data_IF_079313749770
#
_entry.id   IF_079313749770
#
_cell.length_a   1.000
_cell.length_b   1.000
_cell.length_c   1.000
_cell.angle_alpha   90.00
_cell.angle_beta   90.00
_cell.angle_gamma   90.00
#
_symmetry.space_group_name_H-M   'P 1'
#
loop_
_entity.id
_entity.type
_entity.pdbx_description
1 polymer ?
#
# COMPACT_ATOMS: atom_id res chain seq x y z
N UNK A 1 -20.96 26.65 66.90
CA UNK A 1 -21.15 26.57 66.00
C UNK A 1 -19.72 26.22 65.47
N UNK A 2 -20.08 24.71 65.02
CA UNK A 2 -19.07 24.28 64.19
C UNK A 2 -19.06 23.92 62.61
N UNK A 3 -18.25 24.27 61.90
CA UNK A 3 -18.19 23.79 60.43
C UNK A 3 -17.53 22.46 60.25
N UNK A 4 -18.36 21.67 59.99
CA UNK A 4 -17.95 20.78 58.80
C UNK A 4 -17.12 20.82 57.97
N UNK A 5 -16.02 19.95 57.62
CA UNK A 5 -15.43 20.14 56.27
C UNK A 5 -15.84 19.00 55.58
N UNK A 6 -16.48 19.08 54.49
CA UNK A 6 -17.33 17.95 53.68
C UNK A 6 -15.91 17.62 53.05
N UNK A 7 -14.78 17.16 52.53
CA UNK A 7 -13.92 16.42 52.12
C UNK A 7 -14.59 15.31 50.55
N UNK A 8 -15.22 15.78 49.64
CA UNK A 8 -14.94 15.15 48.65
C UNK A 8 -14.14 14.25 47.61
N UNK A 9 -14.24 13.04 47.98
CA UNK A 9 -13.22 12.92 47.52
C UNK A 9 -13.65 11.89 45.91
N UNK A 10 -13.02 12.78 45.04
CA UNK A 10 -13.53 12.76 43.61
C UNK A 10 -12.34 11.34 43.06
N UNK A 11 -12.91 10.03 43.17
CA UNK A 11 -12.30 8.84 42.43
C UNK A 11 -11.94 9.00 41.06
N UNK A 12 -11.25 9.24 40.34
CA UNK A 12 -11.25 9.42 38.95
C UNK A 12 -10.76 7.82 38.99
N UNK A 13 -11.48 7.20 38.22
CA UNK A 13 -12.00 6.29 37.14
C UNK A 13 -11.13 6.52 35.99
N UNK A 14 -9.69 6.11 36.26
CA UNK A 14 -9.32 6.28 35.02
C UNK A 14 -9.17 4.66 34.34
N UNK A 15 -9.70 4.76 32.74
CA UNK A 15 -9.82 3.17 32.05
C UNK A 15 -9.07 3.11 31.95
N UNK A 16 -8.54 1.66 32.65
CA UNK A 16 -7.55 0.95 31.86
C UNK A 16 -7.78 1.16 30.35
N UNK A 17 -6.68 1.50 29.69
CA UNK A 17 -6.41 1.65 28.04
C UNK A 17 -5.58 0.04 28.14
N UNK A 18 -6.31 -0.80 28.34
CA UNK A 18 -5.69 -2.49 27.63
C UNK A 18 -4.62 -1.89 26.13
N UNK A 19 -3.89 -1.51 26.27
CA UNK A 19 -3.34 -1.67 25.27
C UNK A 19 -2.71 -3.05 24.57
N UNK A 20 -3.60 -3.83 24.49
CA UNK A 20 -2.92 -5.37 23.77
C UNK A 20 -1.76 -4.92 22.43
N UNK A 21 -0.83 -5.36 22.65
CA UNK A 21 0.51 -5.28 21.98
C UNK A 21 -0.24 -6.39 20.68
N UNK A 22 -1.55 -5.50 20.16
CA UNK A 22 -1.40 -6.42 18.82
C UNK A 22 -0.31 -6.09 17.39
N UNK A 23 0.48 -6.62 17.42
CA UNK A 23 1.36 -6.74 16.43
C UNK A 23 0.44 -6.51 14.97
N UNK A 24 0.20 -5.17 14.09
CA UNK A 24 -0.41 -5.02 13.11
C UNK A 24 -0.40 -6.44 12.05
N UNK A 25 -1.47 -6.63 11.47
CA UNK A 25 -1.71 -7.99 11.20
C UNK A 25 -1.43 -7.42 9.58
N UNK A 26 -0.45 -8.09 8.86
CA UNK A 26 -0.52 -8.19 7.72
C UNK A 26 -1.01 -8.64 6.55
N UNK A 27 -1.43 -7.78 5.77
CA UNK A 27 -2.61 -7.68 4.20
C UNK A 27 -1.30 -7.23 3.26
N UNK A 28 -1.65 -8.87 2.45
CA UNK A 28 -0.57 -8.96 1.07
C UNK A 28 -1.46 -8.75 -0.09
N UNK A 29 -0.96 -7.95 -0.88
CA UNK A 29 -1.67 -8.08 -2.08
C UNK A 29 -0.97 -8.79 -3.45
N UNK A 30 -1.33 -9.46 -3.84
CA UNK A 30 -0.32 -10.40 -4.90
C UNK A 30 -0.58 -10.19 -5.95
N UNK A 31 0.26 -9.35 -7.07
CA UNK A 31 0.09 -8.81 -8.10
C UNK A 31 0.01 -9.42 -9.63
N UNK A 32 -0.17 -10.33 -9.88
CA UNK A 32 -0.39 -11.49 -10.94
C UNK A 32 0.00 -11.34 -12.59
N UNK A 33 -1.47 -10.72 -12.29
CA UNK A 33 -1.94 -9.65 -13.99
C UNK A 33 -0.89 -8.77 -14.31
N UNK A 34 -0.45 -8.84 -15.25
CA UNK A 34 -0.05 -7.11 -16.41
C UNK A 34 -0.88 -6.55 -16.30
N UNK A 35 -0.88 -4.94 -16.52
CA UNK A 35 -1.10 -4.08 -16.95
C UNK A 35 -1.47 -3.96 -18.36
N UNK A 36 -2.85 -3.97 -18.44
CA UNK A 36 -3.18 -3.22 -19.78
C UNK A 36 -4.17 -2.51 -19.73
N UNK A 37 -4.49 -1.30 -20.74
CA UNK A 37 -5.35 -0.49 -20.69
C UNK A 37 -7.12 -0.41 -20.39
N UNK A 38 -7.29 -1.83 -20.15
CA UNK A 38 -8.87 -2.40 -20.03
C UNK A 38 -8.49 -3.44 -18.65
N UNK A 39 -7.72 -3.33 -18.17
CA UNK A 39 -7.67 -4.23 -16.83
C UNK A 39 -7.88 -3.45 -15.72
N UNK A 40 -8.84 -3.63 -14.63
CA UNK A 40 -9.10 -2.97 -13.85
C UNK A 40 -8.83 -3.76 -12.47
N UNK A 41 -7.79 -4.45 -12.96
CA UNK A 41 -7.44 -5.65 -11.35
C UNK A 41 -6.45 -4.80 -10.88
N UNK A 42 -5.58 -4.34 -11.66
CA UNK A 42 -4.06 -3.72 -11.17
C UNK A 42 -4.18 -2.15 -10.86
N UNK A 43 -5.07 -1.61 -11.24
CA UNK A 43 -5.48 -0.12 -11.41
C UNK A 43 -6.41 -0.30 -10.03
N UNK A 44 -7.15 -1.20 -8.93
CA UNK A 44 -8.10 -1.29 -8.12
C UNK A 44 -6.91 -1.59 -7.17
N UNK A 45 -5.53 -2.24 -7.10
CA UNK A 45 -4.90 -2.58 -6.12
C UNK A 45 -4.08 -1.48 -5.40
N UNK A 46 -3.94 -0.50 -5.61
CA UNK A 46 -3.82 0.38 -4.42
C UNK A 46 -5.01 0.88 -3.96
N UNK A 47 -6.17 1.25 -4.25
CA UNK A 47 -7.04 1.79 -3.55
C UNK A 47 -7.31 0.47 -2.39
N UNK A 48 -7.32 -0.93 -2.52
CA UNK A 48 -7.37 -1.83 -1.93
C UNK A 48 -6.34 -1.73 -0.93
N UNK A 49 -4.91 -1.56 -0.99
CA UNK A 49 -4.27 -1.34 -0.07
C UNK A 49 -4.23 0.17 0.91
N UNK A 50 -4.83 1.32 0.35
CA UNK A 50 -5.13 2.55 1.34
C UNK A 50 -6.22 1.80 1.82
N UNK A 51 -7.42 1.43 1.58
CA UNK A 51 -8.25 0.99 2.43
C UNK A 51 -7.86 -0.13 3.77
N UNK A 52 -7.08 -1.25 3.20
CA UNK A 52 -6.09 -2.14 4.25
C UNK A 52 -5.25 -1.25 5.21
N UNK A 53 -4.46 0.00 4.72
CA UNK A 53 -3.96 0.88 5.33
C UNK A 53 -4.84 1.19 6.99
N UNK A 54 -5.44 2.52 6.11
CA UNK A 54 -6.98 2.89 7.41
C UNK A 54 -7.14 1.95 8.16
N UNK A 55 -7.67 0.56 7.77
CA UNK A 55 -7.74 -0.38 9.00
C UNK A 55 -7.02 -0.63 9.78
N UNK A 56 -5.43 -0.36 9.38
CA UNK A 56 -4.70 -0.25 10.74
C UNK A 56 -3.30 -1.91 10.39
N UNK A 57 -4.03 -2.27 9.01
CA UNK A 57 -3.02 -3.44 8.69
C UNK A 57 -2.09 -2.75 7.95
N UNK A 58 -0.85 -3.45 8.29
CA UNK A 58 0.43 -3.68 7.62
C UNK A 58 0.34 -4.16 6.07
N UNK A 59 0.36 -3.14 5.30
CA UNK A 59 -0.17 -3.75 3.64
C UNK A 59 1.12 -3.23 3.31
N UNK A 60 1.62 -5.14 2.59
CA UNK A 60 2.61 -5.63 1.53
C UNK A 60 1.97 -5.42 0.37
N UNK A 61 2.66 -4.79 -1.11
CA UNK A 61 2.24 -5.22 -1.95
C UNK A 61 3.70 -5.82 -3.42
N UNK A 62 3.07 -6.63 -3.79
CA UNK A 62 4.11 -7.80 -4.21
C UNK A 62 3.58 -8.26 -5.62
N UNK A 63 4.49 -7.87 -6.22
CA UNK A 63 4.81 -7.63 -7.67
C UNK A 63 5.20 -8.86 -8.08
N UNK A 64 4.64 -10.02 -8.93
CA UNK A 64 4.56 -11.39 -9.12
C UNK A 64 4.08 -11.69 -10.75
N UNK A 65 5.08 -12.93 -11.24
CA UNK A 65 4.77 -13.30 -12.67
C UNK A 65 4.40 -12.53 -13.79
N UNK A 66 3.70 -11.78 -13.99
CA UNK A 66 3.48 -10.79 -15.32
C UNK A 66 3.26 -9.34 -14.78
N UNK A 67 2.51 -9.34 -13.21
CA UNK A 67 2.31 -8.21 -13.04
C UNK A 67 3.39 -6.89 -12.10
N UNK A 68 4.95 -8.16 -12.82
CA UNK A 68 6.45 -7.34 -12.77
C UNK A 68 6.32 -6.28 -13.77
N UNK A 69 5.37 -6.29 -15.00
CA UNK A 69 5.22 -5.35 -16.17
C UNK A 69 4.57 -4.00 -15.94
N UNK A 70 3.72 -4.11 -14.62
CA UNK A 70 3.45 -2.93 -14.25
C UNK A 70 4.29 -1.66 -13.70
N UNK A 71 5.54 -2.56 -13.35
CA UNK A 71 6.66 -1.73 -12.51
C UNK A 71 7.48 -1.59 -13.73
N UNK A 72 7.97 -1.73 -14.68
CA UNK A 72 8.81 -1.75 -15.68
C UNK A 72 9.15 -0.75 -16.79
N UNK A 73 10.19 0.02 -16.90
CA UNK A 73 10.16 1.31 -17.07
C UNK A 73 10.64 0.86 -18.62
N UNK A 74 10.05 1.82 -19.52
CA UNK A 74 10.51 2.33 -20.96
C UNK A 74 10.51 0.88 -22.06
N UNK A 75 9.17 0.08 -21.52
CA UNK A 75 9.02 -0.76 -22.58
C UNK A 75 7.93 -0.14 -23.50
N UNK A 76 6.80 -0.65 -23.80
CA UNK A 76 5.80 0.08 -25.04
C UNK A 76 5.92 1.29 -24.86
N UNK A 77 5.75 2.00 -23.74
CA UNK A 77 5.81 3.42 -23.60
C UNK A 77 6.86 4.52 -23.68
N UNK A 78 7.61 3.72 -24.07
CA UNK A 78 9.11 4.73 -24.04
C UNK A 78 9.58 5.61 -22.80
N UNK A 79 11.11 6.41 -22.61
CA UNK A 79 11.08 6.97 -21.51
C UNK A 79 11.69 6.47 -20.80
N UNK A 80 11.20 7.17 -19.84
CA UNK A 80 11.75 6.77 -18.03
C UNK A 80 10.33 6.45 -17.08
N UNK A 81 9.24 6.07 -17.91
CA UNK A 81 8.09 5.73 -17.27
C UNK A 81 7.39 4.35 -17.38
N UNK A 82 6.96 3.95 -16.31
CA UNK A 82 6.35 2.67 -16.35
C UNK A 82 4.37 2.55 -16.81
N UNK A 83 4.16 1.55 -16.86
CA UNK A 83 2.77 1.70 -16.74
C UNK A 83 1.63 2.15 -16.52
N UNK A 84 1.95 2.47 -14.87
CA UNK A 84 1.31 2.71 -13.73
C UNK A 84 1.26 3.93 -14.05
N UNK A 85 2.60 4.91 -14.17
CA UNK A 85 2.49 6.08 -14.43
C UNK A 85 2.19 6.82 -15.47
N UNK A 86 1.40 5.71 -16.81
CA UNK A 86 0.14 6.16 -17.81
C UNK A 86 -1.02 5.98 -17.97
N UNK A 87 -1.36 5.59 -16.23
CA UNK A 87 -2.49 5.16 -16.17
C UNK A 87 -2.91 5.98 -15.39
N UNK A 88 -4.03 7.27 -15.83
CA UNK A 88 -4.24 8.22 -15.18
C UNK A 88 -5.89 7.70 -14.14
N UNK A 89 -5.69 8.71 -12.95
CA UNK A 89 -6.25 8.42 -11.48
C UNK A 89 -7.48 9.35 -11.71
N UNK A 90 -8.54 9.11 -11.93
CA UNK A 90 -9.78 10.38 -12.30
C UNK A 90 -9.70 10.84 -11.01
N UNK A 91 -10.15 12.44 -11.45
CA UNK A 91 -10.54 13.52 -10.61
C UNK A 91 -11.64 13.32 -9.91
N UNK A 92 -12.65 12.23 -10.20
CA UNK A 92 -13.16 11.81 -8.73
C UNK A 92 -13.13 11.04 -8.39
N UNK A 93 -12.13 10.21 -8.72
CA UNK A 93 -11.24 9.38 -7.34
C UNK A 93 -10.34 9.97 -6.73
N UNK A 94 -9.85 10.83 -7.19
CA UNK A 94 -8.97 11.86 -6.11
C UNK A 94 -9.59 12.43 -4.67
N UNK A 95 -10.91 13.04 -5.56
CA UNK A 95 -11.62 13.60 -4.57
C UNK A 95 -12.54 12.19 -3.34
N UNK A 96 -12.56 11.32 -3.87
CA UNK A 96 -13.17 10.65 -2.49
C UNK A 96 -12.02 9.79 -2.08
N UNK A 97 -10.49 9.95 -2.74
CA UNK A 97 -9.37 9.23 -1.55
C UNK A 97 -8.87 10.81 -0.65
N UNK A 98 -9.52 11.60 -1.07
CA UNK A 98 -9.30 13.05 -0.49
C UNK A 98 -10.25 13.18 0.75
N UNK A 99 -11.37 12.82 0.38
CA UNK A 99 -11.99 12.56 1.98
C UNK A 99 -11.81 11.99 2.70
N UNK A 100 -11.22 10.13 2.11
CA UNK A 100 -10.96 9.30 2.68
C UNK A 100 -9.62 9.69 3.65
N UNK A 101 -8.74 10.49 3.14
CA UNK A 101 -7.62 10.74 3.99
C UNK A 101 -7.27 12.13 4.55
N UNK A 102 -8.66 12.84 4.77
CA UNK A 102 -8.33 14.28 5.37
C UNK A 102 -7.49 14.76 4.47
N UNK A 103 -7.05 15.21 3.37
CA UNK A 103 -6.01 16.24 2.42
C UNK A 103 -6.28 16.55 1.68
N UNK A 104 -5.66 17.64 0.99
CA UNK A 104 -6.75 18.34 0.28
C UNK A 104 -7.00 17.42 -1.20
N UNK A 105 -7.26 17.29 -2.51
CA UNK A 105 -7.57 16.69 -3.18
C UNK A 105 -5.91 16.61 -4.60
N UNK A 106 -5.85 17.90 -4.31
CA UNK A 106 -4.67 18.45 -4.79
C UNK A 106 -3.34 17.63 -4.45
N UNK A 107 -3.21 17.36 -3.46
CA UNK A 107 -2.31 16.20 -2.57
C UNK A 107 -2.16 14.94 -3.11
N UNK A 108 -3.23 14.64 -4.09
CA UNK A 108 -3.68 13.29 -4.28
C UNK A 108 -2.49 13.09 -5.74
N UNK A 109 -2.04 12.37 -6.16
CA UNK A 109 -1.36 12.11 -7.56
C UNK A 109 -2.57 11.63 -8.69
N UNK A 110 -2.01 12.32 -9.67
CA UNK A 110 -3.20 12.22 -10.81
C UNK A 110 -2.85 11.01 -11.77
N UNK A 111 -1.84 10.20 -11.35
CA UNK A 111 -1.75 8.85 -12.08
C UNK A 111 -1.42 7.53 -10.86
N UNK A 112 -1.85 6.69 -11.35
CA UNK A 112 -1.33 5.26 -10.72
C UNK A 112 -0.09 5.14 -9.94
N UNK A 113 0.76 5.41 -10.83
CA UNK A 113 2.19 5.29 -10.60
C UNK A 113 3.07 6.24 -9.10
N UNK A 114 2.51 7.58 -9.39
CA UNK A 114 2.54 8.42 -8.47
C UNK A 114 1.58 8.06 -6.99
N UNK A 115 0.48 7.73 -6.89
CA UNK A 115 -0.57 7.24 -6.03
C UNK A 115 0.00 5.66 -5.08
N UNK A 116 0.81 4.94 -6.22
CA UNK A 116 1.88 3.63 -5.74
C UNK A 116 3.25 4.23 -5.09
N UNK A 117 3.93 5.62 -5.04
CA UNK A 117 4.56 5.97 -4.46
C UNK A 117 4.09 6.55 -3.74
N UNK A 118 2.96 7.34 -3.67
CA UNK A 118 2.69 7.72 -2.47
C UNK A 118 1.83 6.82 -1.44
N UNK A 119 1.37 6.17 -1.54
CA UNK A 119 1.49 4.73 -0.70
C UNK A 119 2.46 4.38 -0.12
N UNK A 120 3.69 4.21 -0.76
CA UNK A 120 4.87 3.98 0.36
C UNK A 120 5.06 4.92 0.61
N UNK A 121 5.00 6.48 1.02
CA UNK A 121 5.55 7.38 1.65
C UNK A 121 4.37 7.07 3.22
N UNK A 122 3.31 6.55 2.86
CA UNK A 122 2.48 6.61 4.22
C UNK A 122 2.79 4.90 4.97
N UNK A 123 3.52 4.27 4.20
CA UNK A 123 4.14 2.94 5.01
C UNK A 123 3.91 1.46 4.83
N UNK A 124 2.98 1.70 3.02
CA UNK A 124 2.85 0.49 2.07
C UNK A 124 4.22 -0.02 1.98
N UNK A 125 4.81 -1.25 1.55
CA UNK A 125 5.67 -1.91 0.99
C UNK A 125 5.53 -2.19 -0.21
N UNK A 126 6.43 -1.96 -1.35
CA UNK A 126 6.47 -2.17 -2.30
C UNK A 126 7.63 -3.51 -2.38
N UNK A 127 6.98 -4.28 -3.04
CA UNK A 127 8.40 -5.38 -3.18
C UNK A 127 8.39 -6.26 -5.13
N UNK A 128 8.68 -7.09 -5.58
CA UNK A 128 8.42 -7.58 -6.75
C UNK A 128 9.48 -8.84 -7.02
N UNK A 129 8.88 -10.05 -7.62
CA UNK A 129 9.61 -11.21 -7.55
C UNK A 129 11.12 -11.15 -8.67
N UNK A 130 12.13 -10.86 -7.51
CA UNK A 130 13.34 -10.60 -8.35
C UNK A 130 13.32 -11.81 -9.52
N UNK A 131 13.32 -13.22 -9.50
CA UNK A 131 13.60 -14.59 -10.01
C UNK A 131 12.81 -14.30 -11.90
N UNK A 132 11.20 -13.68 -11.39
CA UNK A 132 10.49 -13.36 -12.84
C UNK A 132 11.13 -12.34 -13.40
N UNK A 133 11.41 -10.89 -12.43
CA UNK A 133 12.68 -9.43 -13.27
C UNK A 133 13.29 -9.97 -13.75
N UNK A 134 14.28 -10.97 -13.68
CA UNK A 134 15.46 -11.76 -14.25
C UNK A 134 14.90 -12.26 -15.37
N UNK A 135 13.64 -13.06 -15.53
CA UNK A 135 13.34 -13.82 -16.42
C UNK A 135 12.50 -13.57 -17.65
N UNK A 136 12.24 -11.94 -17.01
CA UNK A 136 11.56 -10.92 -17.89
C UNK A 136 12.79 -9.68 -18.35
N UNK A 137 14.20 -9.82 -17.98
CA UNK A 137 15.30 -9.22 -18.61
C UNK A 137 15.03 -8.22 -18.19
N UNK A 138 14.25 -7.41 -16.73
CA UNK A 138 13.92 -6.88 -16.41
C UNK A 138 15.36 -5.89 -15.20
N UNK A 139 15.92 -5.30 -15.79
CA UNK A 139 17.60 -4.72 -15.35
C UNK A 139 17.57 -4.04 -14.18
N UNK A 140 18.41 -3.58 -12.73
CA UNK A 140 18.00 -2.74 -12.10
C UNK A 140 17.85 -1.33 -12.73
N UNK A 141 18.36 -0.79 -13.95
CA UNK A 141 17.33 0.56 -13.84
C UNK A 141 16.09 0.57 -14.60
N UNK A 142 15.87 -0.63 -14.99
CA UNK A 142 14.42 -0.70 -15.90
C UNK A 142 13.50 -1.51 -14.97
N UNK A 143 13.23 -0.85 -13.68
CA UNK A 143 11.97 -0.92 -12.73
C UNK A 143 11.81 0.30 -12.21
N UNK A 144 10.61 0.72 -11.54
CA UNK A 144 10.18 1.38 -10.25
C UNK A 144 11.05 1.44 -9.52
N UNK A 145 12.37 2.62 -8.87
CA UNK A 145 13.10 2.52 -7.96
C UNK A 145 12.19 2.36 -6.28
N UNK A 146 10.79 2.78 -6.37
CA UNK A 146 9.81 3.12 -5.02
C UNK A 146 9.89 1.41 -4.54
N UNK A 147 9.74 0.31 -5.64
CA UNK A 147 9.88 -1.44 -5.41
C UNK A 147 11.10 -1.79 -5.02
N UNK A 148 11.13 -3.18 -3.98
CA UNK A 148 12.42 -3.76 -4.18
C UNK A 148 12.39 -4.96 -4.56
N UNK A 149 12.89 -5.18 -5.34
CA UNK A 149 13.11 -7.03 -5.62
C UNK A 149 13.34 -7.72 -4.09
N UNK A 150 13.05 -9.09 -4.30
CA UNK A 150 13.10 -9.89 -3.60
C UNK A 150 13.47 -10.81 -4.05
N UNK A 151 14.64 -11.70 -3.60
CA UNK A 151 14.71 -13.52 -3.58
C UNK A 151 13.42 -13.76 -3.09
N UNK A 152 13.51 -15.11 -3.81
CA UNK A 152 12.20 -16.10 -3.74
C UNK A 152 11.98 -16.86 -2.05
N UNK A 153 13.21 -16.74 -1.44
CA UNK A 153 13.35 -16.64 0.54
C UNK A 153 12.46 -15.91 0.97
N UNK A 154 13.01 -14.59 0.68
CA UNK A 154 11.95 -13.36 1.53
C UNK A 154 10.46 -13.80 0.82
N UNK A 155 10.38 -14.05 -0.28
CA UNK A 155 8.83 -14.33 -0.43
C UNK A 155 8.04 -15.47 -0.09
N UNK A 156 9.07 -16.66 0.20
CA UNK A 156 8.12 -17.39 1.29
C UNK A 156 7.71 -16.95 2.85
N UNK A 157 8.86 -15.72 3.23
CA UNK A 157 8.60 -15.31 4.69
C UNK A 157 7.20 -14.46 4.62
N UNK A 158 7.14 -13.73 3.63
CA UNK A 158 5.86 -12.64 3.59
C UNK A 158 5.03 -13.43 3.34
N UNK A 159 4.72 -14.83 2.34
CA UNK A 159 3.20 -15.69 2.56
C UNK A 159 2.81 -15.94 3.78
N UNK A 160 3.87 -16.54 4.47
CA UNK A 160 3.85 -17.21 5.77
C UNK A 160 3.28 -16.20 6.93
N UNK A 161 3.91 -15.09 6.85
CA UNK A 161 3.40 -13.85 7.69
C UNK A 161 1.81 -12.89 7.32
N UNK A 162 1.56 -13.56 6.05
CA UNK A 162 0.11 -12.85 5.21
C UNK A 162 -1.15 -13.24 6.02
N UNK A 163 -1.83 -12.35 7.16
CA UNK A 163 -3.02 -13.03 7.92
C UNK A 163 -3.97 -12.86 6.89
N UNK A 164 -3.84 -11.77 5.40
CA UNK A 164 -4.91 -11.87 4.51
C UNK A 164 -4.16 -11.54 3.27
N UNK A 165 -4.34 -12.35 2.20
CA UNK A 165 -3.88 -12.37 0.91
C UNK A 165 -5.08 -11.98 -0.11
N UNK A 166 -4.68 -11.25 -1.51
CA UNK A 166 -5.54 -10.91 -2.36
C UNK A 166 -4.78 -10.94 -3.31
N UNK A 167 -4.99 -11.99 -4.37
CA UNK A 167 -4.75 -11.88 -5.43
C UNK A 167 -5.28 -10.89 -6.60
N UNK A 168 -4.50 -10.42 -7.76
CA UNK A 168 -5.27 -10.03 -9.00
C UNK A 168 -3.87 -9.72 -10.47
#
# INVERSE_FOLDING_TARGET
>A
MKRALLVFVILMFLPAVFAGSDTPKTFLIHVKSPMNKHDARTVVMPHVALTALLQGYKVIILFDDEGVQAIKIGHWYGGHTTPLDKAFLPEQERVALSAQLGVPATSIPDNYGDFLRFLKGKGVELYANKVVMDLRNIGRDRFDHAVTPLPIEKMAEIFERAAVTVAY
#
